data_IF_209883441379
#
_entry.id   IF_209883441379
#
_cell.length_a   1.000
_cell.length_b   1.000
_cell.length_c   1.000
_cell.angle_alpha   90.00
_cell.angle_beta   90.00
_cell.angle_gamma   90.00
#
_symmetry.space_group_name_H-M   'P 1'
#
loop_
_entity.id
_entity.type
_entity.pdbx_description
1 polymer ?
#
# COMPACT_ATOMS: atom_id res chain seq x y z
N UNK A 1 10.17 -13.00 -3.33
CA UNK A 1 9.77 -12.62 -4.52
C UNK A 1 8.79 -10.94 -3.56
N UNK A 2 9.50 -9.93 -4.16
CA UNK A 2 9.09 -8.20 -3.63
C UNK A 2 7.83 -8.01 -3.68
N UNK A 3 7.48 -7.20 -3.42
CA UNK A 3 5.87 -6.35 -3.48
C UNK A 3 5.81 -5.64 -4.39
N UNK A 4 7.45 -5.21 -5.04
CA UNK A 4 7.36 -3.96 -6.02
C UNK A 4 7.88 -4.96 -7.10
N UNK A 5 7.52 -6.08 -7.15
CA UNK A 5 8.27 -6.88 -8.26
C UNK A 5 6.89 -7.95 -8.54
N UNK A 6 6.15 -8.03 -7.68
CA UNK A 6 4.93 -8.89 -7.87
C UNK A 6 4.22 -8.83 -9.20
N UNK A 7 4.04 -10.35 -9.85
CA UNK A 7 3.16 -10.03 -11.28
C UNK A 7 1.75 -9.67 -11.41
N UNK A 8 1.07 -9.79 -10.16
CA UNK A 8 -0.42 -9.34 -10.44
C UNK A 8 -0.69 -8.54 -8.70
N UNK A 9 0.63 -7.81 -8.53
CA UNK A 9 0.19 -6.64 -7.53
C UNK A 9 0.76 -5.81 -8.61
N UNK A 10 0.08 -4.15 -8.65
CA UNK A 10 0.57 -2.71 -9.23
C UNK A 10 1.01 -2.47 -8.01
N UNK A 11 2.52 -2.39 -7.83
CA UNK A 11 3.44 -1.77 -6.67
C UNK A 11 4.36 -0.87 -7.41
N UNK A 12 4.87 0.55 -6.90
CA UNK A 12 3.96 1.19 -6.21
C UNK A 12 2.40 1.68 -6.39
N UNK A 13 1.48 1.07 -5.28
CA UNK A 13 0.41 1.97 -5.67
C UNK A 13 0.02 3.34 -6.30
N UNK A 14 -1.34 3.41 -7.09
CA UNK A 14 -1.42 5.15 -7.18
C UNK A 14 -2.11 5.38 -6.33
N UNK A 15 -1.38 6.65 -5.80
CA UNK A 15 -2.04 7.32 -4.86
C UNK A 15 -3.01 7.99 -5.25
N UNK A 16 -4.63 8.52 -4.74
CA UNK A 16 -5.35 9.06 -4.89
C UNK A 16 -5.56 10.79 -4.26
N UNK A 17 -4.86 11.56 -4.36
CA UNK A 17 -5.23 12.74 -3.79
C UNK A 17 -7.20 13.43 -4.14
N UNK A 18 -7.57 13.92 -2.95
CA UNK A 18 -8.62 14.42 -3.44
C UNK A 18 -8.01 16.02 -4.03
N UNK A 19 -6.64 16.71 -5.00
CA UNK A 19 -6.77 17.32 -5.61
C UNK A 19 -5.00 16.66 -6.34
N UNK A 20 -5.01 17.06 -7.39
CA UNK A 20 -4.24 17.31 -8.88
C UNK A 20 -2.52 17.28 -8.41
N UNK A 21 -1.75 16.43 -7.43
CA UNK A 21 -0.46 16.11 -7.26
C UNK A 21 -0.67 14.45 -7.31
N UNK A 22 -0.02 13.88 -8.41
CA UNK A 22 0.64 12.43 -8.77
C UNK A 22 1.53 12.30 -7.36
N UNK A 23 1.45 11.76 -6.47
CA UNK A 23 2.14 11.66 -5.48
C UNK A 23 3.51 10.04 -6.06
N UNK A 24 4.31 10.61 -5.88
CA UNK A 24 5.46 9.39 -6.24
C UNK A 24 5.09 8.28 -4.91
N UNK A 25 5.10 7.05 -6.24
CA UNK A 25 4.31 6.34 -4.99
C UNK A 25 5.49 5.50 -3.91
N UNK A 26 6.41 5.97 -3.72
CA UNK A 26 7.37 5.41 -2.82
C UNK A 26 7.58 6.12 -2.00
N UNK A 27 7.28 7.65 -2.10
CA UNK A 27 7.31 8.73 -1.44
C UNK A 27 6.22 8.95 0.26
N UNK A 28 6.72 8.93 1.50
CA UNK A 28 5.54 9.31 2.58
C UNK A 28 5.29 8.26 3.33
N UNK A 29 5.12 8.39 4.86
CA UNK A 29 5.06 7.19 5.54
C UNK A 29 3.89 6.56 5.54
N UNK A 30 3.74 5.33 5.46
CA UNK A 30 2.17 4.30 6.21
C UNK A 30 1.91 4.72 7.18
N UNK A 31 0.39 4.89 6.91
CA UNK A 31 -0.33 5.48 8.13
C UNK A 31 -1.64 3.90 8.60
N UNK A 32 -1.60 3.32 7.44
CA UNK A 32 -3.03 2.74 7.72
C UNK A 32 -3.11 1.14 6.71
N UNK A 33 -3.08 0.03 6.98
CA UNK A 33 -3.81 -0.77 6.11
C UNK A 33 -4.76 -1.72 6.34
N UNK A 34 -6.01 -1.29 5.65
CA UNK A 34 -7.15 -2.25 6.35
C UNK A 34 -7.82 -2.97 5.04
N UNK A 35 -8.63 -3.66 5.19
CA UNK A 35 -9.56 -4.60 4.03
C UNK A 35 -11.14 -3.15 4.22
N UNK A 36 -11.03 -3.16 3.02
CA UNK A 36 -12.67 -2.28 2.27
C UNK A 36 -13.45 -3.34 1.34
N UNK A 37 -12.51 -4.38 1.07
CA UNK A 37 -13.59 -5.66 0.29
C UNK A 37 -12.82 -6.97 0.51
N UNK A 38 -13.00 -8.38 0.85
CA UNK A 38 -12.19 -9.40 1.09
C UNK A 38 -11.22 -9.25 -0.05
N UNK A 39 -11.07 -9.22 -0.53
CA UNK A 39 -10.23 -9.29 -1.85
C UNK A 39 -9.40 -7.69 -2.40
N UNK A 40 -10.02 -6.68 -1.23
CA UNK A 40 -8.87 -5.44 -1.09
C UNK A 40 -8.36 -4.87 -0.43
N UNK A 41 -7.13 -4.31 -0.78
CA UNK A 41 -7.04 -3.52 0.84
C UNK A 41 -7.02 -1.75 0.36
N UNK A 42 -7.26 -0.68 1.29
CA UNK A 42 -7.07 0.65 1.34
C UNK A 42 -5.97 0.74 2.19
N UNK A 43 -4.99 1.78 1.93
CA UNK A 43 -3.61 2.03 2.38
C UNK A 43 -3.99 3.49 2.42
N UNK A 44 -3.17 4.02 3.76
CA UNK A 44 -3.04 5.48 3.82
C UNK A 44 -1.69 6.04 3.75
N UNK A 45 -1.24 6.77 2.97
CA UNK A 45 -0.12 7.67 3.43
C UNK A 45 0.44 9.13 3.34
N UNK A 46 1.18 9.19 4.20
CA UNK A 46 1.39 10.89 4.76
C UNK A 46 2.27 10.97 3.93
N UNK A 47 2.47 12.64 3.56
CA UNK A 47 3.46 13.39 2.70
C UNK A 47 3.51 14.99 3.07
N UNK A 48 4.16 15.42 3.76
CA UNK A 48 4.33 16.24 4.54
C UNK A 48 3.10 17.28 4.59
N UNK A 49 2.47 16.34 5.92
CA UNK A 49 0.73 16.55 6.73
C UNK A 49 -0.37 16.34 5.58
N UNK A 50 -0.13 16.08 4.67
CA UNK A 50 -1.44 15.40 3.55
C UNK A 50 -1.51 13.98 3.53
N UNK A 51 -2.61 13.16 3.18
CA UNK A 51 -3.05 12.02 3.55
C UNK A 51 -3.32 11.80 2.49
N UNK A 52 -2.78 10.63 1.73
CA UNK A 52 -3.64 10.25 0.86
C UNK A 52 -3.84 8.46 0.75
N UNK A 53 -4.62 7.69 -0.50
CA UNK A 53 -5.18 6.89 0.09
C UNK A 53 -4.99 6.24 -1.53
N UNK A 54 -4.45 4.71 -1.54
CA UNK A 54 -4.65 3.59 -2.28
C UNK A 54 -5.34 2.22 -2.17
N UNK A 55 -5.28 1.95 -3.51
CA UNK A 55 -6.24 0.33 -3.24
C UNK A 55 -5.35 -0.32 -4.13
N UNK A 56 -5.66 -1.25 -3.37
CA UNK A 56 -4.28 -2.63 -4.06
C UNK A 56 -5.76 -3.52 -4.02
N UNK A 57 -5.77 -4.20 -5.23
CA UNK A 57 -7.01 -5.29 -5.57
C UNK A 57 -5.97 -6.12 -5.49
N UNK A 58 -6.25 -7.64 -4.70
CA UNK A 58 -5.35 -8.96 -4.54
C UNK A 58 -5.77 -9.31 -5.38
N UNK A 59 -5.18 -11.25 -5.88
CA UNK A 59 -5.98 -11.69 -6.57
C UNK A 59 -6.86 -12.62 -5.84
N UNK A 60 -6.47 -13.24 -4.53
CA UNK A 60 -7.42 -13.32 -3.78
C UNK A 60 -7.51 -13.47 -2.22
N UNK A 61 -8.61 -13.90 -1.38
CA UNK A 61 -8.82 -13.01 0.05
C UNK A 61 -7.86 -13.72 0.93
N UNK A 62 -7.22 -14.58 0.71
CA UNK A 62 -5.95 -15.63 1.92
C UNK A 62 -4.51 -14.95 1.17
N UNK A 63 -4.63 -14.18 0.14
CA UNK A 63 -3.22 -13.39 -0.22
C UNK A 63 -3.65 -11.76 0.31
N UNK A 64 -5.00 -11.46 0.11
CA UNK A 64 -4.97 -10.24 0.63
C UNK A 64 -5.33 -10.04 2.46
N UNK A 65 -5.21 -11.06 3.02
CA UNK A 65 -4.50 -11.49 4.58
C UNK A 65 -3.25 -11.48 4.97
N UNK A 66 -2.62 -12.71 3.82
CA UNK A 66 -1.31 -12.43 4.40
C UNK A 66 -0.62 -11.62 4.55
N UNK A 67 -1.06 -10.47 3.00
CA UNK A 67 -0.29 -9.35 2.38
C UNK A 67 -0.82 -7.80 3.85
N UNK A 68 -2.12 -8.15 4.31
CA UNK A 68 -1.94 -7.10 5.06
C UNK A 68 -1.46 -7.35 6.30
N UNK A 69 -1.37 -8.32 6.39
CA UNK A 69 -0.59 -9.30 8.26
C UNK A 69 1.10 -8.72 7.92
N UNK A 70 1.68 -8.75 7.10
CA UNK A 70 2.78 -8.44 6.54
C UNK A 70 3.12 -7.04 6.65
N UNK A 71 1.90 -6.30 6.09
CA UNK A 71 2.29 -4.77 6.18
C UNK A 71 1.86 -4.00 7.28
N UNK A 72 1.08 -4.78 8.14
CA UNK A 72 0.54 -4.46 9.28
C UNK A 72 1.58 -3.91 10.47
N UNK A 73 2.28 -4.88 10.77
CA UNK A 73 3.57 -3.92 11.61
C UNK A 73 4.55 -3.34 11.03
N UNK A 74 4.80 -3.03 10.14
CA UNK A 74 5.52 -1.63 9.61
C UNK A 74 5.06 -0.73 8.93
N UNK A 75 3.84 -0.51 9.36
CA UNK A 75 3.08 0.73 9.37
C UNK A 75 3.46 1.56 10.59
N UNK A 76 3.77 2.77 10.51
CA UNK A 76 4.46 3.91 10.80
C UNK A 76 5.77 3.79 9.94
N UNK A 77 6.53 3.51 9.12
CA UNK A 77 7.25 3.38 8.05
C UNK A 77 7.52 3.59 6.62
N UNK A 78 8.58 4.20 6.09
CA UNK A 78 8.57 4.80 4.89
C UNK A 78 7.70 3.85 3.55
N UNK A 79 7.38 4.19 2.89
CA UNK A 79 6.54 3.59 1.53
C UNK A 79 7.66 2.72 0.76
N UNK A 80 8.66 3.28 0.71
CA UNK A 80 10.31 2.15 0.21
C UNK A 80 10.30 0.87 0.75
N UNK A 81 10.15 0.95 2.10
CA UNK A 81 10.42 -0.26 3.16
C UNK A 81 9.03 -1.29 3.05
N UNK A 82 8.25 -0.90 2.21
CA UNK A 82 6.77 -1.83 2.42
C UNK A 82 7.01 -2.27 0.84
N UNK A 83 7.60 -1.85 -0.19
CA UNK A 83 8.13 -2.38 -1.03
C UNK A 83 8.99 -3.25 -1.55
N UNK A 84 9.64 -3.21 -0.45
CA UNK A 84 10.86 -4.19 -0.68
C UNK A 84 10.37 -5.59 0.14
N UNK A 85 9.09 -5.63 1.11
CA UNK A 85 8.47 -6.84 1.53
C UNK A 85 8.48 -8.01 0.40
N UNK A 86 8.89 -8.88 0.99
CA UNK A 86 9.08 -10.42 0.51
C UNK A 86 7.68 -10.83 0.75
N UNK A 87 7.05 -11.61 -0.39
CA UNK A 87 5.56 -11.64 -0.45
C UNK A 87 5.55 -13.83 -0.88
#
# INVERSE_FOLDING_TARGET
MRLKEHPKIQWPPSWSEGGERSLSGEDGILREVDFIEPAKLLLSNEVDGKVYFAEIYCFNTAFAARLREKIKPIVGKPMREVGELDI
#
